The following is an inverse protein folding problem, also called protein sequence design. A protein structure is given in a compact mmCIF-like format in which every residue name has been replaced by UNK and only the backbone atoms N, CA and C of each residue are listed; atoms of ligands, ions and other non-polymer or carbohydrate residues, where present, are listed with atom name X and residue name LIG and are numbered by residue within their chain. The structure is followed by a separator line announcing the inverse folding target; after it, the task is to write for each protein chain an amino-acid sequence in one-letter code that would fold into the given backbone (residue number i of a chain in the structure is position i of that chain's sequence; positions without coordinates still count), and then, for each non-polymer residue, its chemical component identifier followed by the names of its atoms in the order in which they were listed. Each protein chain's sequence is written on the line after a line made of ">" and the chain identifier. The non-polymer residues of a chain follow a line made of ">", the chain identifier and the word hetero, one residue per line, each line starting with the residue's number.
data_IF_259415850561
#
_entry.id   IF_259415850561
#
_cell.length_a   1.000
_cell.length_b   1.000
_cell.length_c   1.000
_cell.angle_alpha   90.00
_cell.angle_beta   90.00
_cell.angle_gamma   90.00
#
_symmetry.space_group_name_H-M   'P 1'
#
loop_
_entity.id
_entity.type
_entity.pdbx_description
1 polymer ?
#
# COMPACT_ATOMS: atom_id res chain seq x y z
N UNK A 1 -1.21 -5.60 1.09
CA UNK A 1 -0.13 -5.00 0.23
C UNK A 1 0.88 -5.61 0.27
N UNK A 2 1.99 -6.21 -0.85
CA UNK A 2 3.66 -6.79 -0.50
C UNK A 2 4.27 -6.13 -1.68
N UNK A 3 5.29 -5.49 -1.15
CA UNK A 3 6.61 -4.49 -1.82
C UNK A 3 7.40 -5.68 -2.01
N UNK A 4 8.29 -5.91 -3.38
CA UNK A 4 9.22 -6.61 -3.85
C UNK A 4 10.16 -5.73 -4.31
N UNK A 5 11.41 -6.10 -4.03
CA UNK A 5 12.47 -5.55 -5.23
C UNK A 5 12.41 -6.43 -6.39
N UNK A 6 12.85 -5.50 -7.46
CA UNK A 6 13.31 -6.16 -8.50
C UNK A 6 14.13 -7.45 -8.56
N UNK A 7 13.78 -8.34 -9.21
CA UNK A 7 14.30 -9.87 -9.52
C UNK A 7 14.73 -10.82 -8.16
N UNK A 8 14.14 -10.21 -7.13
CA UNK A 8 13.92 -11.24 -5.87
C UNK A 8 13.11 -12.22 -5.35
N UNK A 9 13.21 -13.26 -5.28
CA UNK A 9 11.93 -14.18 -5.37
C UNK A 9 11.27 -14.48 -4.13
N UNK A 10 11.59 -13.47 -3.05
CA UNK A 10 10.77 -13.20 -1.90
C UNK A 10 10.10 -11.67 -1.57
N UNK A 11 9.10 -11.29 -0.92
CA UNK A 11 8.90 -9.85 -0.42
C UNK A 11 9.67 -9.13 0.11
N UNK A 12 10.38 -8.11 0.11
CA UNK A 12 10.66 -7.30 1.33
C UNK A 12 9.62 -6.76 2.62
N UNK A 13 8.93 -6.79 2.20
CA UNK A 13 7.85 -6.41 3.14
C UNK A 13 6.21 -7.24 2.91
N UNK A 14 5.34 -7.10 3.93
CA UNK A 14 4.00 -7.39 3.63
C UNK A 14 3.17 -6.67 4.79
N UNK A 15 2.30 -5.69 4.15
CA UNK A 15 1.35 -4.79 4.91
C UNK A 15 -0.04 -5.41 5.04
N UNK A 16 -0.60 -5.29 6.16
CA UNK A 16 -2.12 -5.94 6.27
C UNK A 16 -3.06 -4.26 5.92
N UNK A 17 -3.29 -3.18 4.95
CA UNK A 17 -3.78 -2.13 5.25
C UNK A 17 -5.53 -2.36 6.23
N UNK A 18 -5.97 -1.18 6.33
CA UNK A 18 -7.58 -1.85 6.43
C UNK A 18 -8.04 -2.67 7.05
N UNK A 19 -7.38 -3.19 7.85
CA UNK A 19 -7.96 -4.43 8.72
C UNK A 19 -8.10 -5.98 8.25
N UNK A 20 -7.43 -5.62 7.00
CA UNK A 20 -7.62 -6.70 5.54
C UNK A 20 -8.63 -6.48 4.70
N UNK A 21 -9.31 -5.44 5.05
CA UNK A 21 -10.01 -5.09 3.78
C UNK A 21 -9.44 -5.13 2.19
N UNK A 22 -10.24 -5.28 1.13
CA UNK A 22 -9.85 -5.03 0.12
C UNK A 22 -9.02 -3.81 -0.89
N UNK A 23 -7.86 -3.53 -0.73
CA UNK A 23 -6.91 -2.47 -1.47
C UNK A 23 -7.54 -2.30 -3.15
N UNK A 24 -8.50 -1.30 -3.62
CA UNK A 24 -8.50 -1.26 -4.40
C UNK A 24 -7.81 -0.46 -5.24
N UNK A 25 -6.84 0.52 -4.64
CA UNK A 25 -5.69 1.28 -5.92
C UNK A 25 -4.66 1.25 -4.25
N UNK A 26 -3.36 1.97 -5.20
CA UNK A 26 -1.99 1.84 -4.62
C UNK A 26 -1.13 3.09 -4.93
N UNK A 27 -0.59 3.62 -4.73
CA UNK A 27 0.55 4.71 -5.18
C UNK A 27 1.89 4.75 -4.35
N UNK A 28 2.84 5.56 -4.76
CA UNK A 28 4.23 5.66 -4.11
C UNK A 28 4.41 7.11 -4.44
N UNK A 29 4.62 8.04 -3.41
CA UNK A 29 5.23 9.43 -3.72
C UNK A 29 6.41 9.57 -2.67
N UNK A 30 7.17 10.53 -3.62
CA UNK A 30 8.99 10.58 -2.54
C UNK A 30 7.93 11.80 -1.39
N UNK A 31 8.87 11.45 -0.20
CA UNK A 31 8.50 12.66 1.19
C UNK A 31 9.13 13.79 0.86
N UNK A 32 8.43 15.15 0.78
CA UNK A 32 8.59 15.98 0.68
C UNK A 32 9.59 17.19 1.42
N UNK A 33 9.69 16.42 2.67
CA UNK A 33 10.63 16.61 3.52
C UNK A 33 11.61 16.06 4.08
N UNK A 34 12.06 14.64 3.81
CA UNK A 34 13.16 13.43 3.86
C UNK A 34 12.91 12.90 3.12
N UNK A 35 13.81 12.94 2.40
CA UNK A 35 14.72 12.27 0.91
C UNK A 35 14.79 11.31 0.68
N UNK A 36 14.95 10.23 2.22
CA UNK A 36 15.35 8.93 2.47
C UNK A 36 13.81 8.17 2.65
N UNK A 37 13.16 8.38 2.58
CA UNK A 37 11.87 7.98 2.93
C UNK A 37 10.80 8.27 1.49
N UNK A 38 10.11 7.02 1.47
CA UNK A 38 9.06 6.87 -0.02
C UNK A 38 7.92 6.71 0.99
N UNK A 39 6.83 7.42 0.61
CA UNK A 39 5.11 7.40 1.18
C UNK A 39 4.60 6.22 0.42
N UNK A 40 3.89 5.22 0.88
CA UNK A 40 2.86 4.34 0.26
C UNK A 40 1.12 5.02 0.76
N UNK A 41 0.63 5.29 -0.03
CA UNK A 41 -0.83 5.40 -0.16
C UNK A 41 -1.55 4.53 -0.36
N UNK A 42 -2.17 3.59 -0.11
CA UNK A 42 -3.64 2.39 -0.01
C UNK A 42 -4.85 3.24 0.09
N UNK A 43 -5.88 2.99 -0.84
CA UNK A 43 -7.76 3.24 -0.56
C UNK A 43 -8.15 2.07 -0.87
N UNK A 44 -9.35 2.14 0.23
CA UNK A 44 -10.49 0.96 0.07
C UNK A 44 -11.95 2.01 -0.52
N UNK A 45 -12.34 0.68 -1.72
CA UNK A 45 -13.48 2.08 -1.83
C UNK A 45 -14.45 1.05 -0.65
N UNK A 46 -15.22 1.64 0.46
CA UNK A 46 -15.94 1.48 1.18
C UNK A 46 -17.24 1.44 0.04
N UNK A 47 -17.47 0.41 -0.09
CA UNK A 47 -19.26 0.48 -0.58
C UNK A 47 -20.10 -0.14 0.39
N UNK A 48 -20.80 1.30 0.42
CA UNK A 48 -22.01 1.40 1.15
C UNK A 48 -22.74 0.71 0.73
N UNK A 49 -23.11 -0.70 1.35
CA UNK A 49 -24.01 -1.37 1.30
C UNK A 49 -25.35 -1.05 2.06
N UNK A 50 -26.59 -0.50 1.68
CA UNK A 50 -27.33 0.00 2.43
C UNK A 50 -27.54 -1.35 2.97
N UNK A 51 -28.14 -1.19 4.49
CA UNK A 51 -28.76 -2.33 5.32
C UNK A 51 -30.32 -2.40 5.18
#
# INVERSE_FOLDING_TARGET
>A
VKIWEDCKPSPLTVFRPHDGQPVNSVTFLTSPHRPDHIILITAVCLLLVPK
#
